data_IF_105052019495
#
_entry.id   IF_105052019495
#
_cell.length_a   1.000
_cell.length_b   1.000
_cell.length_c   1.000
_cell.angle_alpha   90.00
_cell.angle_beta   90.00
_cell.angle_gamma   90.00
#
_symmetry.space_group_name_H-M   'P 1'
#
loop_
_entity.id
_entity.type
_entity.pdbx_description
1 polymer ?
#
# COMPACT_ATOMS: atom_id res chain seq x y z
N UNK A 1 56.71 15.58 -28.67
CA UNK A 1 55.46 15.89 -28.46
C UNK A 1 55.14 14.43 -27.83
N UNK A 2 55.44 13.88 -26.89
CA UNK A 2 54.67 12.07 -27.08
C UNK A 2 54.57 11.98 -25.50
N UNK A 3 54.37 12.47 -24.34
CA UNK A 3 53.66 12.28 -23.09
C UNK A 3 52.60 12.32 -22.29
N UNK A 4 51.49 12.99 -22.76
CA UNK A 4 50.22 13.30 -22.58
C UNK A 4 49.00 12.22 -22.57
N UNK A 5 49.12 11.31 -23.46
CA UNK A 5 47.97 9.82 -23.67
C UNK A 5 48.21 9.05 -22.88
N UNK A 6 49.23 9.13 -21.70
CA UNK A 6 49.30 7.89 -20.58
C UNK A 6 48.03 7.80 -19.46
N UNK A 7 48.00 9.59 -18.98
CA UNK A 7 46.60 9.58 -18.27
C UNK A 7 45.71 9.97 -18.52
N UNK A 8 44.94 9.63 -19.61
CA UNK A 8 43.78 10.04 -20.18
C UNK A 8 42.97 8.37 -20.22
N UNK A 9 43.80 7.49 -20.35
CA UNK A 9 43.21 6.16 -20.27
C UNK A 9 42.65 5.90 -18.61
N UNK A 10 43.51 6.26 -17.70
CA UNK A 10 42.73 5.74 -16.39
C UNK A 10 41.81 6.86 -16.10
N UNK A 11 41.73 8.21 -16.35
CA UNK A 11 41.07 9.53 -16.02
C UNK A 11 39.48 8.66 -16.60
N UNK A 12 39.73 8.14 -18.00
CA UNK A 12 38.60 7.87 -18.59
C UNK A 12 37.95 6.49 -17.86
N UNK A 13 38.97 5.83 -17.46
CA UNK A 13 38.08 4.59 -16.55
C UNK A 13 37.49 5.10 -15.23
N UNK A 14 37.87 5.74 -14.72
CA UNK A 14 37.85 6.51 -13.12
C UNK A 14 35.75 7.18 -13.66
N UNK A 15 36.17 7.87 -14.73
CA UNK A 15 34.89 8.50 -14.90
C UNK A 15 33.73 7.38 -15.81
N UNK A 16 34.07 6.12 -16.23
CA UNK A 16 33.25 5.27 -17.03
C UNK A 16 32.70 4.77 -15.54
N UNK A 17 33.55 3.92 -14.74
CA UNK A 17 33.60 3.76 -13.25
C UNK A 17 31.91 4.49 -12.52
N UNK A 18 32.67 5.48 -12.32
CA UNK A 18 31.31 6.95 -12.03
C UNK A 18 29.92 6.88 -12.29
N UNK A 19 30.46 6.59 -14.33
CA UNK A 19 28.87 6.89 -14.54
C UNK A 19 27.80 5.48 -14.27
N UNK A 20 28.37 3.90 -13.48
CA UNK A 20 27.75 3.33 -13.10
C UNK A 20 26.76 2.76 -11.75
N UNK A 21 27.18 4.36 -10.75
CA UNK A 21 26.73 4.21 -9.58
C UNK A 21 24.89 4.71 -9.72
N UNK A 22 24.18 4.79 -10.31
CA UNK A 22 23.47 5.52 -10.30
C UNK A 22 22.12 4.58 -10.46
N UNK A 23 22.22 3.11 -10.31
CA UNK A 23 20.88 2.28 -10.64
C UNK A 23 19.74 2.15 -9.60
N UNK A 24 18.18 2.43 -9.55
CA UNK A 24 17.41 2.47 -8.29
C UNK A 24 16.80 1.54 -8.57
N UNK A 25 16.83 0.51 -7.05
CA UNK A 25 16.02 -0.71 -7.70
C UNK A 25 14.53 -0.74 -6.88
N UNK A 26 13.47 -0.61 -7.04
CA UNK A 26 12.54 -0.57 -6.21
C UNK A 26 11.27 -1.88 -6.75
N UNK A 27 11.34 -3.20 -6.06
CA UNK A 27 10.29 -4.13 -5.96
C UNK A 27 8.99 -3.53 -4.66
N UNK A 28 8.23 -3.84 -5.02
CA UNK A 28 7.09 -3.87 -4.36
C UNK A 28 5.96 -4.88 -4.54
N UNK A 29 5.74 -5.91 -3.67
CA UNK A 29 4.77 -6.95 -3.90
C UNK A 29 3.70 -6.87 -2.92
N UNK A 30 2.36 -7.16 -3.26
CA UNK A 30 1.48 -6.55 -2.29
C UNK A 30 0.40 -7.50 -2.26
N UNK A 31 -0.36 -8.33 -1.79
CA UNK A 31 -1.45 -8.59 -1.60
C UNK A 31 -2.83 -8.36 -0.33
N UNK A 32 -3.45 -7.89 -1.10
CA UNK A 32 -4.97 -7.26 -0.64
C UNK A 32 -6.29 -8.78 0.26
N UNK A 33 -6.47 -8.92 1.05
CA UNK A 33 -7.74 -9.59 1.60
C UNK A 33 -8.89 -9.48 1.33
N UNK A 34 -9.56 -10.17 1.74
CA UNK A 34 -11.17 -9.99 1.54
C UNK A 34 -11.65 -9.18 2.98
N UNK A 35 -10.67 -9.23 4.13
CA UNK A 35 -11.39 -8.42 5.61
C UNK A 35 -10.24 -7.06 5.47
N UNK A 36 -9.79 -6.47 4.04
CA UNK A 36 -8.92 -5.08 4.04
C UNK A 36 -7.49 -5.32 4.64
N UNK A 37 -6.88 -6.64 4.43
CA UNK A 37 -5.71 -6.34 4.88
C UNK A 37 -4.60 -6.70 4.22
N UNK A 38 -3.50 -6.23 3.96
CA UNK A 38 -2.53 -5.50 3.54
C UNK A 38 -1.03 -6.38 3.69
N UNK A 39 -1.21 -7.59 3.34
CA UNK A 39 0.30 -8.11 3.86
C UNK A 39 1.29 -8.28 2.11
N UNK A 40 2.83 -8.02 2.30
CA UNK A 40 3.36 -7.91 0.96
C UNK A 40 5.36 -7.85 1.42
N UNK A 41 5.59 -7.50 0.88
CA UNK A 41 7.33 -6.79 0.68
C UNK A 41 7.70 -5.72 -0.31
N UNK A 42 8.64 -4.86 0.06
CA UNK A 42 9.18 -3.82 -0.40
C UNK A 42 10.51 -3.88 -0.53
N UNK A 43 11.13 -3.79 -1.41
CA UNK A 43 13.23 -3.59 -1.65
C UNK A 43 13.15 -2.50 -2.57
N UNK A 44 13.88 -1.85 -1.48
CA UNK A 44 14.37 -0.49 -1.76
C UNK A 44 16.42 -0.72 -1.64
N UNK A 45 16.51 -0.52 -2.79
CA UNK A 45 18.15 -1.21 -3.12
C UNK A 45 18.69 -0.08 -4.30
N UNK A 46 20.38 0.42 -4.09
CA UNK A 46 20.94 0.85 -5.07
C UNK A 46 22.43 -0.01 -4.73
N UNK A 47 23.37 0.73 -5.89
CA UNK A 47 24.76 0.06 -5.89
C UNK A 47 25.42 1.08 -4.86
N UNK A 48 25.99 0.12 -4.29
CA UNK A 48 26.95 0.59 -3.29
C UNK A 48 27.91 1.92 -3.90
N UNK A 49 27.98 2.94 -2.74
CA UNK A 49 29.03 4.15 -3.03
C UNK A 49 30.17 3.43 -2.23
N UNK A 50 30.29 3.07 -1.47
CA UNK A 50 31.66 2.97 -0.91
C UNK A 50 31.51 1.65 -0.50
N UNK A 51 32.65 0.71 -0.29
CA UNK A 51 32.81 -0.63 1.01
C UNK A 51 31.73 -0.26 2.36
N UNK A 52 30.96 -1.83 2.49
CA UNK A 52 29.92 -1.71 3.33
C UNK A 52 28.85 -0.70 3.47
N UNK A 53 28.69 -0.19 2.29
CA UNK A 53 27.47 0.89 2.25
C UNK A 53 26.10 0.04 2.24
N UNK A 54 25.49 -0.21 3.24
CA UNK A 54 24.28 -0.54 3.69
C UNK A 54 22.98 -0.46 2.15
N UNK A 55 23.01 0.49 1.56
CA UNK A 55 21.98 1.40 0.56
C UNK A 55 21.28 1.95 1.58
N UNK A 56 20.08 2.26 0.57
CA UNK A 56 18.75 2.98 1.41
C UNK A 56 18.18 1.95 2.55
N UNK A 57 17.77 2.92 3.85
CA UNK A 57 17.48 2.65 4.60
C UNK A 57 15.96 2.60 4.71
N UNK A 58 15.09 2.17 4.92
CA UNK A 58 13.47 2.08 5.17
C UNK A 58 13.11 2.16 6.26
N UNK A 59 12.82 3.07 6.91
CA UNK A 59 12.07 3.88 8.48
C UNK A 59 11.02 3.00 8.52
N UNK A 60 10.51 2.52 9.72
CA UNK A 60 9.82 1.62 10.26
C UNK A 60 8.69 2.35 11.45
N UNK A 61 7.54 3.05 11.24
CA UNK A 61 7.09 3.98 12.14
C UNK A 61 7.14 3.03 13.79
N UNK A 62 7.12 3.74 14.72
CA UNK A 62 6.97 2.69 15.97
C UNK A 62 5.68 1.94 16.10
N UNK A 63 4.71 2.50 15.59
CA UNK A 63 3.40 1.74 16.22
C UNK A 63 3.50 -0.01 14.68
N UNK A 64 3.59 0.61 14.01
CA UNK A 64 4.35 -1.18 12.95
C UNK A 64 4.62 -2.00 13.45
N UNK A 65 5.95 -1.70 14.24
CA UNK A 65 7.45 -2.40 14.28
C UNK A 65 7.09 -3.58 14.65
N UNK A 66 5.65 -3.89 15.46
CA UNK A 66 5.28 -5.25 15.54
C UNK A 66 5.04 -6.58 14.38
N UNK A 67 4.42 -5.81 13.24
CA UNK A 67 3.99 -5.90 12.50
C UNK A 67 4.48 -6.19 10.85
N UNK A 68 5.47 -5.13 10.75
CA UNK A 68 6.44 -4.94 10.05
C UNK A 68 8.41 -4.98 10.28
N UNK A 69 8.71 -5.95 9.66
CA UNK A 69 10.46 -6.43 9.63
C UNK A 69 11.04 -5.99 8.80
N UNK A 70 11.89 -5.89 9.01
CA UNK A 70 13.31 -5.07 7.97
C UNK A 70 14.78 -6.07 8.15
N UNK A 71 14.79 -6.51 6.87
CA UNK A 71 16.08 -7.16 6.68
C UNK A 71 17.46 -6.44 5.92
N UNK A 72 18.89 -6.52 5.74
CA UNK A 72 19.70 -5.75 5.24
C UNK A 72 19.31 -6.46 3.35
N UNK A 73 19.45 -5.62 2.54
CA UNK A 73 19.10 -6.63 1.20
C UNK A 73 20.22 -6.89 0.27
N UNK A 74 21.10 -7.55 -0.06
CA UNK A 74 22.13 -7.92 -0.73
C UNK A 74 22.33 -8.65 -1.54
N UNK A 75 22.30 -8.38 -2.98
CA UNK A 75 22.05 -9.02 -4.30
C UNK A 75 22.56 -8.71 -4.92
N UNK A 76 23.36 -9.44 -6.12
CA UNK A 76 24.39 -9.27 -7.49
C UNK A 76 25.13 -7.70 -6.36
N UNK A 77 25.18 -6.36 -7.49
CA UNK A 77 25.67 -5.13 -7.23
C UNK A 77 24.80 -4.25 -7.14
N UNK A 78 23.76 -4.82 -5.47
CA UNK A 78 22.63 -3.95 -4.83
C UNK A 78 22.75 -4.00 -3.75
N UNK A 79 22.97 -3.21 -2.83
CA UNK A 79 22.54 -3.37 -1.52
C UNK A 79 21.39 -2.28 -1.10
N UNK A 80 20.77 -2.54 0.32
CA UNK A 80 19.86 -1.84 0.73
C UNK A 80 19.00 -2.28 1.57
N UNK A 81 17.51 -2.02 1.96
CA UNK A 81 16.62 -2.88 2.81
C UNK A 81 15.56 -3.52 1.82
N UNK A 82 14.78 -4.73 2.64
CA UNK A 82 13.74 -5.73 2.23
C UNK A 82 12.72 -5.44 3.51
N UNK A 83 11.63 -4.96 3.34
CA UNK A 83 10.87 -4.93 4.19
C UNK A 83 10.01 -5.86 3.82
N UNK A 84 9.25 -6.33 4.80
CA UNK A 84 7.98 -7.67 4.71
C UNK A 84 6.83 -6.53 5.98
N UNK A 85 5.61 -6.71 5.40
CA UNK A 85 4.65 -6.27 6.76
C UNK A 85 3.78 -7.53 6.04
N UNK A 86 2.59 -7.60 7.21
CA UNK A 86 1.58 -8.80 7.58
C UNK A 86 0.32 -8.20 7.99
N UNK A 87 -0.92 -7.82 7.42
CA UNK A 87 -2.24 -8.23 8.10
C UNK A 87 -2.11 -6.69 8.45
N UNK A 88 -1.44 -5.25 7.21
CA UNK A 88 -1.91 -4.19 7.57
C UNK A 88 -3.04 -3.74 7.22
N UNK A 89 -4.03 -2.53 7.56
CA UNK A 89 -4.93 -1.79 7.24
C UNK A 89 -4.39 -0.95 6.42
N UNK A 90 -5.49 -0.30 5.68
CA UNK A 90 -5.27 0.58 4.41
C UNK A 90 -4.64 1.81 5.11
N UNK A 91 -5.00 2.64 5.86
CA UNK A 91 -4.46 3.74 7.07
C UNK A 91 -3.08 3.25 7.35
N UNK A 92 -2.92 2.38 7.58
CA UNK A 92 -1.74 1.47 8.02
C UNK A 92 -0.87 1.65 6.66
N UNK A 93 -1.02 0.94 5.91
CA UNK A 93 -0.41 1.02 4.71
C UNK A 93 0.08 2.54 4.28
N UNK A 94 -1.02 3.47 3.96
CA UNK A 94 -0.52 4.46 4.03
C UNK A 94 0.60 5.61 4.86
N UNK A 95 -0.01 5.23 6.40
CA UNK A 95 1.42 5.55 7.21
C UNK A 95 2.56 4.88 7.02
N UNK A 96 2.60 3.99 6.73
CA UNK A 96 3.92 3.11 6.29
C UNK A 96 4.66 3.75 5.45
N UNK A 97 3.67 3.79 4.32
CA UNK A 97 4.31 4.69 2.54
C UNK A 97 4.61 6.29 3.10
N UNK A 98 4.62 6.73 3.97
CA UNK A 98 4.87 8.05 4.23
C UNK A 98 6.10 7.97 5.26
N UNK A 99 6.35 6.91 6.14
CA UNK A 99 7.45 7.28 6.86
C UNK A 99 8.82 6.49 5.88
N UNK A 100 8.10 5.79 5.35
CA UNK A 100 9.63 4.83 4.21
C UNK A 100 9.78 5.87 3.01
N UNK A 101 8.95 7.23 2.55
CA UNK A 101 9.08 7.90 1.96
C UNK A 101 10.24 9.11 1.88
N UNK A 102 11.15 8.89 3.10
CA UNK A 102 12.39 9.68 3.62
C UNK A 102 12.03 11.16 2.86
N UNK A 103 11.60 12.25 3.90
CA UNK A 103 11.90 13.87 3.47
C UNK A 103 11.28 14.09 2.76
N UNK A 104 11.24 13.95 1.09
CA UNK A 104 10.79 14.61 0.08
C UNK A 104 9.93 13.87 -0.57
N UNK A 105 8.72 13.39 -0.01
CA UNK A 105 7.53 12.78 -0.78
C UNK A 105 7.44 12.07 -1.82
N UNK A 106 8.93 11.11 -2.11
CA UNK A 106 9.19 10.80 -3.40
C UNK A 106 7.44 9.64 -4.05
N UNK A 107 6.94 9.04 -3.23
CA UNK A 107 5.66 8.26 -3.54
C UNK A 107 4.89 8.24 -2.23
N UNK A 108 3.68 7.59 -2.29
CA UNK A 108 2.54 7.59 -1.29
C UNK A 108 1.71 6.60 -2.27
N UNK A 109 0.90 5.74 -0.91
CA UNK A 109 -0.15 4.99 -1.41
C UNK A 109 -1.77 4.84 -0.31
N UNK A 110 -2.14 4.91 -1.17
CA UNK A 110 -3.84 5.27 -0.36
C UNK A 110 -4.13 3.91 -0.67
N UNK A 111 -5.74 3.48 -0.28
CA UNK A 111 -6.62 2.55 -0.20
C UNK A 111 -7.68 3.30 0.28
N UNK A 112 -8.86 3.28 -0.36
CA UNK A 112 -10.13 3.30 0.10
C UNK A 112 -11.59 2.24 -0.34
N UNK A 113 -12.11 2.51 0.91
CA UNK A 113 -13.77 1.24 0.18
C UNK A 113 -14.65 2.56 0.12
N UNK A 114 -15.39 2.25 -0.77
CA UNK A 114 -17.16 2.53 -1.23
C UNK A 114 -17.77 1.14 -1.40
N UNK A 115 -18.63 0.77 -0.66
CA UNK A 115 -19.52 -0.73 -0.66
C UNK A 115 -18.20 -1.93 -1.03
N UNK A 116 -18.62 -2.40 -2.25
CA UNK A 116 -17.60 -3.28 -2.53
C UNK A 116 -16.75 -3.31 -3.59
N UNK A 117 -16.49 -1.66 -3.84
CA UNK A 117 -15.38 -1.18 -4.58
C UNK A 117 -14.52 -0.61 -3.13
N UNK A 118 -13.25 -1.21 -3.69
CA UNK A 118 -11.81 -0.64 -3.13
C UNK A 118 -10.94 0.26 -4.72
N UNK A 119 -10.37 1.35 -4.18
CA UNK A 119 -9.80 2.14 -5.17
C UNK A 119 -8.73 2.33 -4.39
N UNK A 120 -7.14 2.00 -4.91
CA UNK A 120 -6.19 2.34 -4.81
C UNK A 120 -5.94 3.34 -5.71
N UNK A 121 -5.03 4.07 -4.96
CA UNK A 121 -4.53 5.83 -5.44
C UNK A 121 -3.14 6.12 -4.59
N UNK A 122 -2.21 6.03 -6.09
CA UNK A 122 -0.47 5.96 -5.26
C UNK A 122 -0.01 6.70 -6.51
N UNK A 123 0.89 7.98 -5.39
CA UNK A 123 2.02 8.64 -6.30
C UNK A 123 3.05 8.80 -6.07
N UNK A 124 3.69 8.23 -7.37
CA UNK A 124 5.01 8.17 -7.60
C UNK A 124 6.02 9.37 -8.53
N UNK A 125 7.21 9.99 -7.56
CA UNK A 125 7.41 11.32 -8.32
C UNK A 125 9.23 10.77 -8.02
N UNK A 126 9.39 10.22 -9.72
CA UNK A 126 11.30 10.09 -10.21
C UNK A 126 11.59 10.94 -10.46
N UNK A 127 10.64 11.95 -10.78
CA UNK A 127 11.49 13.63 -11.57
C UNK A 127 12.99 13.69 -11.21
N UNK A 128 13.20 13.35 -9.86
CA UNK A 128 14.98 13.39 -9.77
C UNK A 128 16.05 11.96 -9.45
N UNK A 129 15.10 11.22 -10.72
CA UNK A 129 15.52 10.04 -10.53
C UNK A 129 16.13 9.92 -12.65
N UNK A 130 17.30 9.65 -12.76
CA UNK A 130 17.80 9.42 -13.90
C UNK A 130 17.54 8.04 -14.55
N UNK A 131 16.70 9.39 -16.07
CA UNK A 131 15.77 8.07 -17.22
C UNK A 131 16.40 6.50 -17.61
N UNK A 132 17.97 6.92 -17.37
CA UNK A 132 18.45 5.42 -17.95
C UNK A 132 18.75 4.21 -16.99
N UNK A 133 18.52 4.76 -15.63
CA UNK A 133 18.68 3.94 -14.67
C UNK A 133 18.14 3.73 -13.29
N UNK A 134 16.85 2.99 -13.43
CA UNK A 134 15.49 2.89 -12.52
C UNK A 134 14.91 1.31 -12.65
N UNK A 135 14.85 0.62 -11.83
CA UNK A 135 14.01 -0.64 -11.93
C UNK A 135 12.91 -0.57 -11.06
N UNK A 136 11.82 -0.12 -11.66
CA UNK A 136 10.43 0.17 -11.17
C UNK A 136 9.39 -0.63 -11.34
N UNK A 137 9.11 -1.96 -10.23
CA UNK A 137 7.96 -2.64 -10.22
C UNK A 137 6.60 -2.69 -9.02
N UNK A 138 5.62 -2.52 -9.14
CA UNK A 138 4.46 -2.46 -8.24
C UNK A 138 3.99 -3.49 -8.52
N UNK A 139 3.73 -4.70 -7.94
CA UNK A 139 2.30 -5.54 -8.44
C UNK A 139 1.93 -6.08 -7.03
N UNK A 140 0.47 -5.91 -7.15
CA UNK A 140 -0.75 -5.65 -6.42
C UNK A 140 -1.72 -6.61 -6.63
N UNK A 141 -1.74 -7.26 -5.77
CA UNK A 141 -3.13 -9.06 -6.29
C UNK A 141 -4.34 -8.06 -5.24
N UNK A 142 -5.31 -8.21 -5.79
CA UNK A 142 -6.58 -8.22 -5.22
C UNK A 142 -7.12 -9.21 -5.13
N UNK A 143 -8.62 -9.33 -3.99
CA UNK A 143 -8.83 -10.64 -3.99
C UNK A 143 -10.76 -10.76 -4.82
N UNK A 144 -10.44 -9.88 -5.97
CA UNK A 144 -11.69 -9.72 -6.38
C UNK A 144 -11.67 -9.32 -7.67
N UNK A 145 -12.50 -8.99 -8.71
CA UNK A 145 -12.34 -8.70 -10.08
C UNK A 145 -12.00 -7.18 -10.50
N UNK A 146 -10.86 -6.63 -11.25
CA UNK A 146 -10.47 -5.50 -11.59
C UNK A 146 -11.61 -4.77 -12.24
N UNK A 147 -12.06 -3.52 -12.09
CA UNK A 147 -12.95 -3.11 -12.32
C UNK A 147 -12.18 -2.01 -13.59
N UNK A 148 -11.35 -0.68 -13.09
CA UNK A 148 -10.62 0.03 -13.70
C UNK A 148 -9.13 -0.08 -13.20
N UNK A 149 -8.09 0.05 -14.43
CA UNK A 149 -7.27 0.66 -13.72
C UNK A 149 -6.35 0.85 -14.74
N UNK A 150 -5.22 2.02 -14.46
CA UNK A 150 -4.11 2.51 -15.30
C UNK A 150 -2.96 1.52 -15.52
N UNK A 151 -2.84 0.33 -14.35
CA UNK A 151 -1.87 -0.53 -14.79
C UNK A 151 -2.17 -1.91 -15.81
N UNK A 152 -0.99 -2.67 -15.76
CA UNK A 152 -1.43 -3.95 -16.39
C UNK A 152 -1.60 -4.99 -15.53
N UNK A 153 -3.45 -5.93 -16.08
CA UNK A 153 -3.57 -6.64 -15.11
C UNK A 153 -2.85 -8.13 -15.59
N UNK A 154 -2.84 -8.66 -14.51
CA UNK A 154 -1.90 -10.36 -14.76
C UNK A 154 -2.56 -10.79 -14.45
N UNK A 155 -2.25 -12.64 -14.32
CA UNK A 155 -3.58 -13.54 -13.69
C UNK A 155 -3.66 -13.10 -12.19
N UNK A 156 -5.20 -14.04 -11.93
CA UNK A 156 -5.68 -13.83 -10.34
C UNK A 156 -5.63 -12.64 -10.07
N UNK A 157 -6.34 -11.73 -10.53
CA UNK A 157 -6.77 -10.22 -10.11
C UNK A 157 -5.43 -9.27 -9.47
N UNK A 158 -4.35 -9.79 -10.23
CA UNK A 158 -2.83 -9.06 -10.07
C UNK A 158 -2.79 -7.91 -10.72
N UNK A 159 -2.03 -6.88 -10.33
CA UNK A 159 -2.29 -5.42 -11.46
C UNK A 159 -0.85 -5.13 -11.02
N UNK A 160 0.07 -4.85 -12.54
CA UNK A 160 1.68 -4.19 -12.41
C UNK A 160 1.55 -3.21 -12.67
N UNK A 161 2.33 -2.36 -12.44
CA UNK A 161 2.86 -1.43 -12.38
C UNK A 161 4.26 -1.11 -12.61
N UNK A 162 4.92 -0.63 -14.10
CA UNK A 162 6.21 0.35 -13.89
C UNK A 162 6.24 1.50 -14.09
N UNK A 163 6.27 2.15 -13.16
CA UNK A 163 6.66 3.80 -13.10
C UNK A 163 7.88 4.12 -14.42
N UNK A 164 7.46 5.06 -14.76
CA UNK A 164 8.80 5.93 -15.82
C UNK A 164 10.01 7.13 -14.81
N UNK A 165 11.24 6.21 -14.63
CA UNK A 165 12.19 7.50 -14.43
C UNK A 165 12.25 8.45 -15.24
N UNK A 166 11.85 9.64 -14.43
CA UNK A 166 12.48 11.16 -15.13
C UNK A 166 10.86 11.99 -15.18
N UNK A 167 9.83 11.23 -14.49
CA UNK A 167 8.39 11.51 -14.48
C UNK A 167 7.81 11.58 -12.85
N UNK A 168 6.59 12.30 -13.01
CA UNK A 168 5.62 11.58 -11.63
C UNK A 168 5.03 10.88 -12.39
N UNK A 169 4.71 9.51 -11.78
CA UNK A 169 3.63 8.55 -12.43
C UNK A 169 2.08 8.35 -11.54
N UNK A 170 0.82 8.05 -11.87
CA UNK A 170 -0.04 7.76 -10.85
C UNK A 170 -0.50 6.65 -10.97
N UNK A 171 -0.63 5.64 -10.15
CA UNK A 171 -1.17 4.32 -9.61
C UNK A 171 -2.24 4.70 -9.55
N UNK A 172 -3.48 3.71 -10.26
CA UNK A 172 -5.04 3.80 -10.24
C UNK A 172 -5.10 2.58 -10.31
N UNK A 173 -5.81 1.42 -9.23
CA UNK A 173 -6.93 0.62 -9.49
C UNK A 173 -8.57 1.11 -8.92
N UNK A 174 -9.54 0.12 -9.20
CA UNK A 174 -10.54 0.53 -8.51
C UNK A 174 -10.89 -1.26 -8.87
N UNK A 175 -11.21 -2.03 -7.68
CA UNK A 175 -11.44 -3.70 -7.82
C UNK A 175 -12.91 -3.64 -7.05
N UNK A 176 -13.66 -4.50 -7.24
CA UNK A 176 -15.19 -5.24 -6.69
C UNK A 176 -14.60 -6.49 -5.93
N UNK A 177 -14.97 -6.17 -4.51
CA UNK A 177 -14.93 -7.58 -3.81
C UNK A 177 -16.10 -7.27 -2.72
N UNK A 178 -16.47 -8.48 -2.09
CA UNK A 178 -17.00 -7.88 -1.04
C UNK A 178 -16.35 -7.82 0.18
N UNK A 179 -16.44 -6.86 1.07
CA UNK A 179 -16.40 -6.58 2.77
C UNK A 179 -16.55 -7.13 3.30
N UNK A 180 -15.68 -7.40 4.60
CA UNK A 180 -16.53 -7.73 5.83
C UNK A 180 -17.59 -7.44 6.94
N UNK A 181 -17.24 -5.96 6.64
CA UNK A 181 -18.44 -4.82 6.96
C UNK A 181 -19.73 -5.05 6.29
N UNK A 182 -20.01 -5.45 5.19
CA UNK A 182 -21.50 -5.39 4.40
C UNK A 182 -22.30 -6.49 5.12
N UNK A 183 -21.94 -7.30 6.16
CA UNK A 183 -22.75 -7.89 7.29
C UNK A 183 -22.94 -7.15 8.11
N UNK A 184 -22.70 -5.98 8.07
CA UNK A 184 -22.50 -5.65 10.11
C UNK A 184 -23.80 -4.76 9.94
N UNK A 185 -24.50 -4.12 8.76
CA UNK A 185 -25.80 -3.34 8.86
C UNK A 185 -27.06 -4.06 8.74
N UNK A 186 -27.10 -5.32 8.31
CA UNK A 186 -28.46 -5.80 8.40
C UNK A 186 -28.36 -6.15 10.02
N UNK A 187 -27.48 -6.94 10.29
CA UNK A 187 -27.28 -7.71 11.78
C UNK A 187 -27.64 -6.43 12.68
N UNK A 188 -27.41 -5.17 12.66
CA UNK A 188 -27.15 -3.78 13.42
C UNK A 188 -28.76 -3.37 13.08
N UNK A 189 -29.46 -3.08 11.92
CA UNK A 189 -30.70 -3.18 11.82
C UNK A 189 -31.83 -4.35 12.29
N UNK A 190 -31.59 -5.56 12.06
CA UNK A 190 -32.83 -6.44 12.92
C UNK A 190 -32.73 -6.18 14.56
N UNK A 191 -31.11 -5.82 15.07
CA UNK A 191 -31.25 -6.04 16.52
C UNK A 191 -32.23 -4.21 16.55
N UNK A 192 -32.46 -3.17 15.96
CA UNK A 192 -32.62 -2.08 15.92
C UNK A 192 -34.54 -2.45 15.91
N UNK A 193 -34.46 -3.07 14.96
CA UNK A 193 -36.19 -3.32 14.39
C UNK A 193 -36.57 -4.41 15.58
N UNK A 194 -35.97 -5.01 16.54
CA UNK A 194 -36.02 -6.27 17.11
C UNK A 194 -36.87 -5.19 18.82
N UNK A 195 -35.78 -4.49 19.39
CA UNK A 195 -35.75 -3.53 19.99
C UNK A 195 -37.27 -2.14 19.94
N UNK A 196 -37.13 -2.10 18.63
CA UNK A 196 -38.51 -1.46 18.32
C UNK A 196 -39.59 -1.62 18.36
N UNK A 197 -39.55 -2.68 18.02
CA UNK A 197 -40.76 -4.19 18.09
C UNK A 197 -41.11 -4.69 19.68
N UNK A 198 -40.33 -4.37 20.34
CA UNK A 198 -40.37 -4.84 21.65
C UNK A 198 -40.83 -3.60 22.70
N UNK A 199 -40.45 -2.51 22.12
CA UNK A 199 -40.81 -1.41 22.90
C UNK A 199 -42.80 -1.28 22.20
N UNK A 200 -42.52 -0.98 21.42
CA UNK A 200 -44.11 -1.00 20.61
C UNK A 200 -44.91 -2.16 21.55
N UNK A 201 -44.46 -3.09 21.34
CA UNK A 201 -45.48 -4.60 22.21
C UNK A 201 -45.62 -3.63 23.62
N UNK A 202 -44.86 -3.47 24.58
CA UNK A 202 -44.63 -3.05 25.72
C UNK A 202 -46.13 -1.74 25.76
N UNK A 203 -45.61 -1.26 24.60
CA UNK A 203 -46.80 0.12 24.73
C UNK A 203 -47.97 -0.30 24.70
N UNK A 204 -48.25 -1.46 23.19
CA UNK A 204 -50.01 -1.97 23.65
C UNK A 204 -50.00 -2.97 24.38
N UNK A 205 -49.42 -3.52 25.15
CA UNK A 205 -49.66 -4.49 26.40
C UNK A 205 -50.36 -3.27 27.94
N UNK A 206 -49.37 -2.36 28.05
CA UNK A 206 -49.53 -1.21 28.84
C UNK A 206 -51.12 -0.83 28.75
N UNK A 207 -51.01 -0.44 27.25
CA UNK A 207 -52.71 0.58 26.77
C UNK A 207 -53.55 -0.47 27.29
N UNK A 208 -53.67 -1.94 26.83
CA UNK A 208 -54.42 -2.97 26.97
C UNK A 208 -54.89 -2.74 28.66
N UNK A 209 -53.80 -2.76 28.60
CA UNK A 209 -54.12 -3.32 31.00
C UNK A 209 -54.58 -2.09 31.34
N UNK A 210 -54.31 -0.59 30.88
CA UNK A 210 -54.82 0.76 31.40
C UNK A 210 -56.22 0.68 30.76
N UNK A 211 -56.71 0.63 29.52
CA UNK A 211 -58.17 0.30 29.27
C UNK A 211 -58.92 -0.89 30.15
N UNK A 212 -58.45 -2.04 29.77
CA UNK A 212 -59.07 -2.54 31.05
C UNK A 212 -59.66 -2.51 32.43
N UNK A 213 -58.98 -2.00 32.89
CA UNK A 213 -59.13 -1.45 34.37
C UNK A 213 -59.96 -0.39 34.45
N UNK A 214 -60.02 0.92 33.25
CA UNK A 214 -61.29 2.09 32.58
C UNK A 214 -62.21 1.44 32.79
N UNK A 215 -62.34 0.16 32.04
CA UNK A 215 -64.17 -0.50 31.85
C UNK A 215 -64.65 -1.20 33.12
N UNK A 216 -63.96 -1.30 34.08
CA UNK A 216 -64.52 -2.21 35.58
C UNK A 216 -64.77 -0.97 36.20
N UNK A 217 -64.78 0.20 35.86
CA UNK A 217 -65.00 1.41 36.86
C UNK A 217 -65.84 2.19 36.66
N UNK A 218 -67.21 1.85 35.93
CA UNK A 218 -68.10 2.01 35.63
C UNK A 218 -69.31 1.09 35.60
#
# INVERSE_FOLDING_TARGET
MRRSSALLVPVFLLLALFSLSGCVRVYAAMAVSEDDRISGEIVAATPPTQDNDPGPQLKVPPELASRVTTKPYRVEAYAGTQLFFNGLTFDEVRTLSIATSSSNSRYQLNFRRSGDLVTLSGSVDLSQVPAERADIQVKISFPGAVVNTNGREEENGTIAWSPKPGQASMLTATVRYAGADSNSFFGWAMLVAGLTAGAALIVVVLALIAHKRSAVAY
#
